data_IF_675239467575
#
_entry.id   IF_675239467575
#
_cell.length_a   1.000
_cell.length_b   1.000
_cell.length_c   1.000
_cell.angle_alpha   90.00
_cell.angle_beta   90.00
_cell.angle_gamma   90.00
#
_symmetry.space_group_name_H-M   'P 1'
#
loop_
_entity.id
_entity.type
_entity.pdbx_description
1 polymer ?
#
# COMPACT_ATOMS: atom_id res chain seq x y z
N UNK A 1 14.03 8.96 -9.18
CA UNK A 1 13.86 10.03 -9.84
C UNK A 1 13.09 11.13 -9.23
N UNK A 2 12.25 10.98 -7.89
CA UNK A 2 11.57 11.53 -6.78
C UNK A 2 12.79 12.58 -6.18
N UNK A 3 13.66 11.77 -5.64
CA UNK A 3 15.01 12.86 -5.55
C UNK A 3 15.97 13.79 -6.31
N UNK A 4 15.83 13.16 -8.03
CA UNK A 4 16.55 13.95 -8.84
C UNK A 4 15.65 15.05 -9.08
N UNK A 5 13.76 15.76 -9.29
CA UNK A 5 13.15 16.17 -9.36
C UNK A 5 12.98 17.29 -7.55
N UNK A 6 13.40 17.21 -6.64
CA UNK A 6 13.85 17.47 -5.25
C UNK A 6 14.80 18.57 -5.58
N UNK A 7 16.14 17.88 -5.94
CA UNK A 7 17.63 18.32 -5.67
C UNK A 7 17.49 19.43 -7.56
N UNK A 8 16.55 19.18 -8.18
CA UNK A 8 16.49 20.02 -9.51
C UNK A 8 15.89 21.42 -8.94
N UNK A 9 15.19 21.13 -8.36
CA UNK A 9 14.24 22.59 -7.41
C UNK A 9 14.82 23.42 -6.71
N UNK A 10 16.00 22.78 -6.62
CA UNK A 10 16.86 23.85 -5.13
C UNK A 10 17.09 23.75 -3.84
N UNK A 11 16.29 22.43 -3.19
CA UNK A 11 15.88 22.20 -2.09
C UNK A 11 16.80 21.54 -1.25
N UNK A 12 16.70 21.17 -0.09
CA UNK A 12 18.06 20.79 0.84
C UNK A 12 17.46 19.36 0.81
N UNK A 13 18.17 18.47 0.63
CA UNK A 13 18.55 17.22 1.17
C UNK A 13 17.61 16.76 1.74
N UNK A 14 17.97 17.44 3.36
CA UNK A 14 17.42 16.62 4.81
C UNK A 14 15.70 16.92 4.38
N UNK A 15 15.53 17.75 3.76
CA UNK A 15 13.77 17.90 3.98
C UNK A 15 13.11 17.07 3.36
N UNK A 16 13.93 16.36 2.05
CA UNK A 16 13.10 15.42 1.55
C UNK A 16 13.28 14.33 2.09
N UNK A 17 14.14 14.05 2.68
CA UNK A 17 14.29 12.76 3.74
C UNK A 17 12.75 12.67 4.45
N UNK A 18 12.64 13.96 5.47
CA UNK A 18 11.58 14.36 6.47
C UNK A 18 10.38 14.06 5.56
N UNK A 19 10.17 14.79 4.24
CA UNK A 19 8.97 14.70 3.61
C UNK A 19 8.52 13.23 2.73
N UNK A 20 9.45 12.58 2.23
CA UNK A 20 9.38 11.05 2.37
C UNK A 20 8.88 9.94 3.69
N UNK A 21 9.35 10.27 4.18
CA UNK A 21 9.70 9.75 5.66
C UNK A 21 7.64 8.95 5.81
N UNK A 22 6.62 9.43 5.74
CA UNK A 22 5.67 9.01 6.09
C UNK A 22 5.17 8.43 4.52
N UNK A 23 5.42 8.47 3.67
CA UNK A 23 5.23 7.35 2.52
C UNK A 23 6.41 6.65 2.68
N UNK A 24 7.75 6.20 3.09
CA UNK A 24 8.56 4.91 3.28
C UNK A 24 7.61 4.26 4.46
N UNK A 25 7.29 4.69 5.43
CA UNK A 25 6.58 3.73 6.49
C UNK A 25 5.07 3.59 6.17
N UNK A 26 4.39 3.83 5.26
CA UNK A 26 3.20 3.70 4.92
C UNK A 26 3.17 2.22 3.71
N UNK A 27 4.68 2.79 2.78
CA UNK A 27 4.58 1.65 2.36
C UNK A 27 5.52 0.21 2.63
N UNK A 28 6.10 0.29 3.98
CA UNK A 28 6.62 -1.06 4.59
C UNK A 28 5.29 -1.42 5.20
N UNK A 29 4.54 -0.86 5.73
CA UNK A 29 3.17 -0.83 6.69
C UNK A 29 2.25 -2.02 5.36
N UNK A 30 1.90 -1.68 4.24
CA UNK A 30 1.56 -2.54 3.08
C UNK A 30 2.18 -3.50 2.73
N UNK A 31 3.28 -3.45 2.30
CA UNK A 31 4.57 -4.50 2.17
C UNK A 31 4.54 -5.78 3.23
N UNK A 32 4.66 -5.19 4.44
CA UNK A 32 4.11 -6.39 5.53
C UNK A 32 2.47 -7.37 5.47
N UNK A 33 1.87 -6.56 4.78
CA UNK A 33 1.00 -7.52 4.50
C UNK A 33 1.09 -7.84 3.25
N UNK A 34 1.23 -7.51 1.99
CA UNK A 34 1.77 -8.38 1.04
C UNK A 34 2.54 -9.49 0.93
N UNK A 35 2.80 -9.94 1.99
CA UNK A 35 4.06 -11.27 2.17
C UNK A 35 3.30 -12.04 2.77
N UNK A 36 1.64 -11.78 3.86
CA UNK A 36 1.38 -12.53 3.41
C UNK A 36 0.41 -13.83 2.85
N UNK A 37 -0.17 -13.44 1.77
CA UNK A 37 -0.58 -14.31 0.73
C UNK A 37 0.64 -15.22 0.26
N UNK A 38 1.27 -14.78 0.27
CA UNK A 38 2.97 -15.28 -0.62
C UNK A 38 3.76 -16.56 0.63
N UNK A 39 3.16 -16.40 2.09
CA UNK A 39 3.81 -17.63 2.55
C UNK A 39 4.09 -18.76 2.22
N UNK A 40 3.16 -19.43 1.53
CA UNK A 40 3.20 -20.60 0.61
C UNK A 40 4.50 -21.17 -0.15
N UNK A 41 4.31 -19.98 -1.24
CA UNK A 41 5.04 -19.60 -2.28
C UNK A 41 6.69 -19.58 -1.71
N UNK A 42 6.24 -18.71 -0.86
CA UNK A 42 8.17 -18.37 -0.46
C UNK A 42 8.57 -19.69 0.52
N UNK A 43 7.91 -20.50 1.73
CA UNK A 43 7.98 -21.88 1.98
C UNK A 43 8.42 -22.46 1.38
N UNK A 44 7.74 -22.84 -0.29
CA UNK A 44 8.65 -23.69 -1.16
C UNK A 44 9.89 -22.95 -1.64
N UNK A 45 9.58 -22.17 -1.61
CA UNK A 45 11.32 -21.38 -2.23
C UNK A 45 12.46 -21.07 -1.62
N UNK A 46 11.79 -21.82 -0.11
CA UNK A 46 12.99 -21.67 0.64
C UNK A 46 13.33 -19.76 1.32
N UNK A 47 12.37 -19.11 0.68
CA UNK A 47 12.39 -17.29 1.41
C UNK A 47 11.79 -17.61 2.86
N UNK A 48 12.90 -16.67 3.26
CA UNK A 48 12.60 -16.27 4.85
C UNK A 48 12.12 -14.61 4.68
N UNK A 49 10.89 -14.87 4.07
CA UNK A 49 10.24 -13.48 4.30
C UNK A 49 9.75 -13.27 5.84
N UNK A 50 8.90 -11.90 6.29
CA UNK A 50 8.39 -11.68 7.46
C UNK A 50 7.20 -12.20 7.68
N UNK A 51 6.24 -12.56 7.06
CA UNK A 51 5.48 -13.21 7.16
C UNK A 51 6.05 -14.90 7.35
N UNK A 52 6.55 -15.04 6.83
CA UNK A 52 7.26 -16.43 7.13
C UNK A 52 7.87 -16.94 8.27
N UNK A 53 8.42 -16.10 8.75
CA UNK A 53 9.30 -16.55 9.58
C UNK A 53 8.49 -15.84 11.10
N UNK A 54 7.72 -14.70 11.00
CA UNK A 54 6.86 -14.36 12.24
C UNK A 54 5.54 -14.67 12.06
N UNK A 55 4.63 -15.22 10.78
CA UNK A 55 3.38 -15.44 10.85
C UNK A 55 2.88 -14.56 10.83
N UNK A 56 1.49 -14.93 10.66
CA UNK A 56 0.67 -13.66 10.27
C UNK A 56 0.18 -12.43 11.50
N UNK A 57 0.12 -13.52 12.58
CA UNK A 57 -0.63 -12.61 13.84
C UNK A 57 0.39 -11.19 13.84
N UNK A 58 1.73 -11.88 13.99
CA UNK A 58 3.03 -10.67 14.39
C UNK A 58 2.93 -9.46 13.08
N UNK A 59 2.92 -10.30 12.20
CA UNK A 59 3.12 -9.45 10.84
C UNK A 59 2.02 -8.72 10.69
N UNK A 60 0.80 -8.88 10.54
CA UNK A 60 0.05 -8.09 10.41
C UNK A 60 -0.41 -6.93 12.23
N UNK A 61 0.17 -7.09 13.37
CA UNK A 61 0.32 -5.97 14.28
C UNK A 61 1.50 -5.05 14.00
N UNK A 62 2.53 -5.72 13.60
CA UNK A 62 3.39 -4.73 12.76
C UNK A 62 3.10 -3.86 11.61
N UNK A 63 2.42 -4.15 10.70
CA UNK A 63 1.48 -3.76 9.80
C UNK A 63 0.81 -1.87 10.21
N UNK A 64 0.18 -2.65 11.48
CA UNK A 64 -0.95 -1.76 12.06
C UNK A 64 0.21 -0.69 12.88
N UNK A 65 1.29 -1.28 13.39
CA UNK A 65 2.39 -0.08 13.82
C UNK A 65 2.83 1.00 12.98
N UNK A 66 3.21 0.54 11.77
CA UNK A 66 4.29 1.13 10.53
C UNK A 66 2.47 1.93 10.05
N UNK A 67 1.55 1.78 10.42
CA UNK A 67 0.54 2.22 9.45
C UNK A 67 0.07 3.63 10.43
N UNK A 68 -0.01 3.32 11.23
CA UNK A 68 0.00 4.33 12.74
C UNK A 68 1.17 5.06 12.85
N UNK A 69 2.13 5.05 12.62
CA UNK A 69 3.73 5.93 12.26
C UNK A 69 3.20 6.82 11.17
N UNK A 70 2.93 6.08 9.89
CA UNK A 70 2.67 6.74 8.94
C UNK A 70 1.91 8.22 9.11
N UNK A 71 0.66 7.91 9.74
CA UNK A 71 -0.71 8.72 10.17
C UNK A 71 -0.10 9.91 10.76
N UNK A 72 0.81 9.18 11.77
CA UNK A 72 1.78 10.23 12.80
C UNK A 72 2.47 10.85 12.05
N UNK A 73 3.23 10.59 11.11
CA UNK A 73 4.41 11.47 10.36
C UNK A 73 3.76 12.50 9.72
N UNK A 74 2.62 11.90 8.80
CA UNK A 74 1.83 12.38 7.60
C UNK A 74 1.33 13.67 8.74
N UNK A 75 0.74 14.09 9.67
CA UNK A 75 -0.12 14.85 10.65
C UNK A 75 1.16 15.36 10.81
N UNK A 76 1.96 15.44 11.53
CA UNK A 76 3.07 16.12 11.61
C UNK A 76 3.33 17.38 11.07
N UNK A 77 3.61 16.18 9.52
CA UNK A 77 4.16 17.60 8.63
C UNK A 77 3.00 18.17 7.45
N UNK A 78 2.16 17.66 8.06
CA UNK A 78 0.63 18.68 7.59
C UNK A 78 0.81 18.13 5.78
N UNK A 79 1.17 16.94 5.49
CA UNK A 79 0.91 16.29 4.54
C UNK A 79 -0.32 15.75 4.08
N UNK A 80 -1.55 16.17 4.03
CA UNK A 80 -2.69 15.94 3.78
C UNK A 80 -3.10 14.85 2.30
N UNK A 81 -2.20 14.88 1.59
CA UNK A 81 -2.04 14.08 0.10
C UNK A 81 -1.52 12.51 1.03
N UNK A 82 -1.06 12.20 1.71
CA UNK A 82 -0.60 10.56 2.20
C UNK A 82 -1.70 10.68 3.83
N UNK A 83 -1.73 11.81 4.69
CA UNK A 83 -2.50 12.18 5.05
C UNK A 83 -4.32 11.31 5.41
N UNK A 84 -4.69 11.55 4.81
CA UNK A 84 -5.88 11.73 4.23
C UNK A 84 -6.04 9.94 4.00
N UNK A 85 -5.49 8.82 2.62
CA UNK A 85 -5.87 7.68 2.70
C UNK A 85 -5.20 7.02 3.91
N UNK A 86 -3.99 7.46 4.33
CA UNK A 86 -3.41 6.25 5.86
C UNK A 86 -4.41 6.62 6.54
N UNK A 87 -5.23 7.84 6.71
CA UNK A 87 -6.23 7.71 7.49
C UNK A 87 -7.18 6.81 7.41
N UNK A 88 -7.95 6.79 6.10
CA UNK A 88 -8.97 5.64 5.42
C UNK A 88 -8.44 4.96 5.65
N UNK A 89 -7.50 3.96 5.88
CA UNK A 89 -7.30 2.74 5.02
C UNK A 89 -6.93 2.23 6.65
N UNK A 90 -6.78 2.82 7.88
CA UNK A 90 -6.13 2.96 9.15
C UNK A 90 -7.37 1.61 9.76
N UNK A 91 -8.61 1.78 9.15
CA UNK A 91 -9.39 0.51 9.90
C UNK A 91 -9.74 -0.09 9.30
N UNK A 92 -9.40 -0.84 8.29
CA UNK A 92 -9.08 -1.97 7.78
C UNK A 92 -7.92 -2.65 8.07
N UNK A 93 -6.36 -1.96 8.42
CA UNK A 93 -5.58 -2.20 8.91
C UNK A 93 -5.97 -2.96 10.41
N UNK A 94 -6.89 -2.18 11.12
CA UNK A 94 -7.05 -2.87 12.75
C UNK A 94 -8.18 -3.90 12.17
N UNK A 95 -9.02 -3.91 11.54
CA UNK A 95 -9.79 -5.39 11.37
C UNK A 95 -8.74 -6.20 10.56
N UNK A 96 -8.29 -6.17 9.75
CA UNK A 96 -6.80 -7.27 9.62
C UNK A 96 -6.70 -7.75 10.58
N UNK A 97 -5.62 -7.48 11.50
CA UNK A 97 -5.07 -7.77 12.64
C UNK A 97 -6.10 -8.05 13.64
N UNK A 98 -7.19 -7.62 13.92
CA UNK A 98 -8.17 -8.12 14.44
C UNK A 98 -8.72 -9.36 14.16
N UNK A 99 -9.13 -9.61 13.26
CA UNK A 99 -9.51 -10.54 12.63
C UNK A 99 -8.77 -12.16 11.78
N UNK A 100 -7.63 -11.58 11.80
CA UNK A 100 -6.82 -12.25 11.19
C UNK A 100 -7.26 -13.60 10.05
N UNK A 101 -7.99 -12.48 8.89
CA UNK A 101 -8.60 -13.29 7.92
C UNK A 101 -8.17 -12.88 6.90
N UNK A 102 -7.50 -13.85 6.09
CA UNK A 102 -6.69 -13.82 4.78
C UNK A 102 -7.53 -12.94 3.73
N UNK A 103 -9.01 -12.64 3.50
CA UNK A 103 -9.91 -11.93 3.12
C UNK A 103 -9.10 -10.58 3.28
N UNK A 104 -9.35 -10.63 4.63
CA UNK A 104 -9.58 -8.95 5.46
C UNK A 104 -8.23 -8.32 4.87
N UNK A 105 -6.70 -9.07 4.60
CA UNK A 105 -5.36 -8.66 4.76
C UNK A 105 -5.52 -8.23 3.08
N UNK A 106 -6.02 -9.17 2.29
CA UNK A 106 -6.32 -8.74 0.88
C UNK A 106 -6.77 -7.74 0.65
N UNK A 107 -7.98 -7.26 1.02
CA UNK A 107 -9.15 -5.98 0.97
C UNK A 107 -8.18 -4.95 1.31
N UNK A 108 -7.73 -5.19 2.50
CA UNK A 108 -6.58 -3.82 3.49
C UNK A 108 -5.59 -3.44 2.07
N UNK A 109 -5.24 -4.87 2.17
CA UNK A 109 -4.01 -3.77 0.51
C UNK A 109 -4.53 -3.54 -0.86
N UNK A 110 -5.64 -4.35 -0.94
CA UNK A 110 -6.44 -3.51 -2.50
C UNK A 110 -6.97 -2.12 -2.45
N UNK A 111 -7.70 -2.06 -0.88
CA UNK A 111 -7.85 -0.40 -0.34
C UNK A 111 -7.03 0.65 -0.29
N UNK A 112 -6.08 0.04 0.23
CA UNK A 112 -4.52 1.29 0.98
C UNK A 112 -3.94 1.77 -0.30
N UNK A 113 -3.91 0.90 -1.71
CA UNK A 113 -3.44 0.98 -2.95
C UNK A 113 -4.60 2.19 -3.50
N UNK A 114 -5.43 2.09 -3.91
CA UNK A 114 -6.93 2.64 -4.43
C UNK A 114 -6.91 3.98 -3.86
N UNK A 115 -6.81 3.78 -2.32
CA UNK A 115 -6.85 5.41 -1.50
C UNK A 115 -5.43 6.02 -1.95
N UNK A 116 -4.46 5.56 -1.95
CA UNK A 116 -3.47 6.12 -2.05
C UNK A 116 -3.31 6.74 -3.75
N UNK A 117 -4.08 6.52 -4.53
CA UNK A 117 -4.05 5.88 -6.04
C UNK A 117 -5.18 7.14 -6.21
N UNK A 118 -6.56 7.27 -5.66
CA UNK A 118 -7.07 8.37 -5.29
C UNK A 118 -6.75 9.76 -4.75
N UNK A 119 -5.72 9.78 -3.97
CA UNK A 119 -5.07 11.16 -3.70
C UNK A 119 -4.46 11.69 -4.10
N UNK A 120 -3.47 11.26 -5.07
CA UNK A 120 -2.52 11.55 -6.65
C UNK A 120 -3.63 11.98 -6.82
N UNK A 121 -4.73 11.43 -7.56
CA UNK A 121 -5.99 12.14 -8.71
C UNK A 121 -6.34 13.59 -8.14
N UNK A 122 -6.24 13.90 -6.63
CA UNK A 122 -7.06 15.10 -6.74
C UNK A 122 -5.63 16.56 -7.10
N UNK A 123 -4.66 15.93 -7.10
CA UNK A 123 -3.37 16.89 -7.48
C UNK A 123 -3.46 16.34 -9.30
N UNK A 124 -3.64 15.35 -9.69
CA UNK A 124 -3.23 14.90 -11.02
C UNK A 124 -4.53 14.07 -11.87
N UNK A 125 -5.55 14.94 -12.00
CA UNK A 125 -7.15 14.07 -12.15
C UNK A 125 -6.53 13.30 -13.51
N UNK A 126 -5.63 13.67 -14.65
CA UNK A 126 -5.31 12.91 -15.83
C UNK A 126 -4.83 11.35 -14.99
N UNK A 127 -4.53 11.16 -13.63
CA UNK A 127 -4.11 10.20 -13.45
C UNK A 127 -5.40 8.86 -13.33
N UNK A 128 -6.31 9.63 -12.49
CA UNK A 128 -7.88 8.90 -12.86
C UNK A 128 -8.03 8.24 -14.11
N UNK A 129 -7.69 8.89 -15.62
CA UNK A 129 -7.89 8.29 -16.75
C UNK A 129 -6.98 6.72 -16.85
N UNK A 130 -5.47 7.11 -16.16
CA UNK A 130 -4.71 6.11 -16.18
C UNK A 130 -4.89 4.91 -15.49
N UNK A 131 -5.80 5.12 -14.28
CA UNK A 131 -6.24 4.15 -13.58
C UNK A 131 -7.50 3.43 -14.01
N UNK A 132 -8.50 4.04 -14.45
CA UNK A 132 -9.28 3.19 -15.49
C UNK A 132 -9.36 2.80 -16.44
N UNK A 133 -8.28 3.16 -17.31
CA UNK A 133 -7.76 2.49 -18.67
C UNK A 133 -6.80 0.95 -17.90
N UNK A 134 -6.12 0.97 -16.81
CA UNK A 134 -5.27 0.06 -16.80
C UNK A 134 -6.31 -1.17 -16.13
N UNK A 135 -7.61 -0.66 -15.33
CA UNK A 135 -8.53 -1.58 -14.79
C UNK A 135 -8.69 -2.42 -15.73
N UNK A 136 -9.67 -1.77 -16.85
CA UNK A 136 -10.76 -2.26 -17.55
C UNK A 136 -9.57 -2.97 -18.51
N UNK A 137 -8.70 -2.61 -18.76
CA UNK A 137 -7.70 -3.61 -19.90
C UNK A 137 -7.05 -4.16 -19.18
N UNK A 138 -6.79 -4.75 -17.83
CA UNK A 138 -6.18 -5.60 -16.85
C UNK A 138 -7.59 -6.80 -17.10
N UNK A 139 -8.69 -6.13 -16.46
CA UNK A 139 -9.99 -7.23 -16.60
C UNK A 139 -9.84 -7.48 -18.23
N UNK A 140 -10.07 -7.06 -19.34
CA UNK A 140 -10.11 -7.51 -20.35
C UNK A 140 -8.86 -8.53 -20.89
N UNK A 141 -7.66 -8.10 -20.91
CA UNK A 141 -6.47 -9.45 -20.84
C UNK A 141 -6.65 -10.74 -20.03
N UNK A 142 -6.95 -10.51 -19.00
CA UNK A 142 -7.02 -11.76 -17.36
C UNK A 142 -7.86 -12.63 -18.38
N UNK A 143 -9.25 -12.11 -18.36
CA UNK A 143 -10.23 -13.01 -19.20
C UNK A 143 -10.06 -13.30 -20.63
N UNK A 144 -9.15 -12.85 -21.44
CA UNK A 144 -9.33 -13.39 -22.67
C UNK A 144 -7.79 -14.35 -22.45
N UNK A 145 -6.81 -13.98 -21.36
CA UNK A 145 -5.58 -14.89 -21.76
C UNK A 145 -6.10 -16.28 -20.45
N UNK A 146 -6.31 -16.02 -19.31
CA UNK A 146 -6.29 -16.77 -18.27
C UNK A 146 -8.22 -17.25 -17.94
N UNK A 147 -8.81 -16.83 -18.70
CA UNK A 147 -10.42 -17.15 -18.03
C UNK A 147 -10.55 -16.80 -16.35
N UNK A 148 -9.74 -15.72 -15.69
CA UNK A 148 -10.05 -15.51 -14.64
C UNK A 148 -10.37 -13.75 -14.59
N UNK A 149 -11.66 -13.61 -13.95
CA UNK A 149 -11.83 -12.58 -13.40
C UNK A 149 -11.16 -11.77 -12.54
N UNK A 150 -9.94 -10.76 -12.89
CA UNK A 150 -9.19 -10.11 -12.84
C UNK A 150 -8.66 -8.67 -13.14
N UNK A 151 -9.04 -7.52 -12.58
CA UNK A 151 -9.16 -7.17 -10.95
C UNK A 151 -10.53 -7.04 -10.37
N UNK A 152 -10.81 -7.94 -9.58
CA UNK A 152 -12.01 -7.96 -8.40
C UNK A 152 -11.39 -7.08 -6.91
N UNK A 153 -12.44 -6.32 -6.69
CA UNK A 153 -12.56 -5.79 -5.27
C UNK A 153 -13.08 -6.07 -4.20
N UNK A 154 -13.80 -7.69 -4.44
CA UNK A 154 -13.98 -8.61 -3.01
C UNK A 154 -13.12 -9.72 -3.66
N UNK A 155 -12.93 -10.36 -1.89
CA UNK A 155 -11.96 -11.09 -2.01
C UNK A 155 -12.51 -12.79 -2.64
#
# INVERSE_FOLDING_TARGET
MAACGWLSAGTSTYLFVLHALPYGVGLVAVFLLTTLPDIPGDKESGKITFGVRYGQKLTTYWAVVFELAAVLFAFYLKDYIILIPALAALPLFLIAAIRQRMEDVLRTIKFTVLFASLAVCVKYPVYFLVILINFYFSKWYYRKRFDLEYPKFAA
#
